data_IF_350255955474
#
_entry.id   IF_350255955474
#
_cell.length_a   1.000
_cell.length_b   1.000
_cell.length_c   1.000
_cell.angle_alpha   90.00
_cell.angle_beta   90.00
_cell.angle_gamma   90.00
#
_symmetry.space_group_name_H-M   'P 1'
#
loop_
_entity.id
_entity.type
_entity.pdbx_description
1 polymer ?
#
# COMPACT_ATOMS: atom_id res chain seq x y z
N UNK A 1 0.79 3.70 19.09
CA UNK A 1 -0.34 3.65 18.21
C UNK A 1 0.78 3.21 16.96
N UNK A 2 0.31 2.18 16.08
CA UNK A 2 1.52 1.98 14.47
C UNK A 2 0.33 2.87 13.57
N UNK A 3 1.52 3.76 12.84
CA UNK A 3 1.23 4.28 11.49
C UNK A 3 1.31 3.48 10.40
N UNK A 4 0.18 3.07 9.88
CA UNK A 4 0.23 2.36 8.51
C UNK A 4 0.23 0.44 9.00
N UNK A 5 0.57 -0.26 8.14
CA UNK A 5 1.14 -1.45 7.82
C UNK A 5 2.02 -1.72 7.41
N UNK A 6 2.59 -2.93 8.19
CA UNK A 6 4.20 -3.41 8.39
C UNK A 6 3.66 -4.68 8.01
N UNK A 7 4.11 -5.15 6.74
CA UNK A 7 4.12 -6.96 5.90
C UNK A 7 5.89 -7.36 6.43
N UNK A 8 5.86 -8.50 6.96
CA UNK A 8 6.84 -9.42 6.84
C UNK A 8 6.68 -10.75 6.06
N UNK A 9 7.34 -10.65 5.24
CA UNK A 9 7.58 -11.56 3.96
C UNK A 9 7.82 -12.82 4.50
N UNK A 10 9.27 -12.83 5.18
CA UNK A 10 9.84 -13.99 5.47
C UNK A 10 11.30 -13.88 4.85
N UNK A 11 12.33 -14.37 5.23
CA UNK A 11 13.64 -14.36 4.90
C UNK A 11 14.51 -12.68 4.60
N UNK A 12 14.27 -11.76 5.76
CA UNK A 12 14.37 -10.76 5.80
C UNK A 12 13.42 -9.72 4.76
N UNK A 13 12.76 -10.02 3.84
CA UNK A 13 12.06 -9.21 3.44
C UNK A 13 10.78 -8.59 4.26
N UNK A 14 10.35 -7.40 3.78
CA UNK A 14 9.59 -6.25 4.16
C UNK A 14 8.88 -5.79 3.54
N UNK A 15 7.67 -5.27 3.64
CA UNK A 15 6.97 -4.08 2.99
C UNK A 15 6.44 -3.13 3.98
N UNK A 16 6.10 -1.58 3.34
CA UNK A 16 5.19 -0.81 4.79
C UNK A 16 4.15 -0.32 3.41
N UNK A 17 3.11 -0.02 4.18
CA UNK A 17 2.33 1.05 3.33
C UNK A 17 1.60 2.15 4.64
N UNK A 18 1.66 3.31 4.04
CA UNK A 18 1.40 4.23 5.34
C UNK A 18 0.55 5.59 4.63
N UNK A 19 -0.04 6.10 5.38
CA UNK A 19 -0.41 7.58 4.83
C UNK A 19 0.36 9.01 5.44
N UNK A 20 0.99 9.17 4.31
CA UNK A 20 1.57 10.50 4.37
C UNK A 20 0.90 11.42 5.73
N UNK A 21 1.91 12.38 6.17
CA UNK A 21 1.95 12.80 7.60
C UNK A 21 1.26 14.18 6.46
N UNK A 22 1.88 14.72 5.13
CA UNK A 22 1.66 15.82 5.35
C UNK A 22 1.36 16.24 4.21
N UNK A 23 0.70 14.91 2.85
CA UNK A 23 0.37 15.04 1.79
C UNK A 23 -1.27 14.03 1.55
N UNK A 24 -1.45 13.95 0.86
CA UNK A 24 -2.98 13.21 0.73
C UNK A 24 -2.35 12.28 -0.46
N UNK A 25 -1.51 11.55 0.04
CA UNK A 25 -0.47 10.15 -0.57
C UNK A 25 -0.47 9.18 0.11
N UNK A 26 -0.45 7.57 -0.08
CA UNK A 26 0.49 6.59 0.17
C UNK A 26 1.45 6.90 -0.04
N UNK A 27 2.39 6.16 0.86
CA UNK A 27 3.62 5.91 0.95
C UNK A 27 4.21 4.27 1.21
N UNK A 28 4.96 4.21 0.00
CA UNK A 28 4.77 2.32 0.04
C UNK A 28 6.55 2.62 0.08
N UNK A 29 7.34 1.27 0.84
CA UNK A 29 8.37 0.44 0.62
C UNK A 29 8.38 -0.48 1.15
N UNK A 30 9.77 -1.17 -0.32
CA UNK A 30 9.85 -2.76 -0.25
C UNK A 30 11.34 -2.93 0.25
N UNK A 31 11.79 -3.91 1.03
CA UNK A 31 12.81 -4.59 1.20
C UNK A 31 13.10 -5.67 0.82
N UNK A 32 14.05 -6.25 -0.07
CA UNK A 32 13.61 -7.62 -0.07
C UNK A 32 15.66 -7.86 -0.58
N UNK A 33 16.21 -9.24 -0.54
CA UNK A 33 17.49 -9.99 -0.82
C UNK A 33 17.81 -9.49 -2.63
N UNK A 34 17.36 -9.53 -3.38
CA UNK A 34 16.92 -9.39 -4.85
C UNK A 34 16.37 -8.28 -5.21
N UNK A 35 16.71 -7.49 -5.94
CA UNK A 35 15.43 -6.56 -7.25
C UNK A 35 14.55 -7.42 -7.63
N UNK A 36 14.10 -8.12 -7.97
CA UNK A 36 13.21 -9.43 -8.93
C UNK A 36 12.18 -9.54 -7.53
N UNK A 37 12.52 -10.01 -6.39
CA UNK A 37 11.69 -10.42 -5.18
C UNK A 37 11.14 -9.24 -4.70
N UNK A 38 11.62 -7.91 -5.15
CA UNK A 38 11.37 -6.90 -4.16
C UNK A 38 10.23 -5.96 -5.10
N UNK A 39 10.78 -6.22 -6.47
CA UNK A 39 9.03 -5.95 -7.45
C UNK A 39 7.90 -6.91 -7.36
N UNK A 40 8.37 -7.99 -7.71
CA UNK A 40 6.98 -9.03 -6.73
C UNK A 40 6.78 -8.06 -5.79
N UNK A 41 7.19 -8.22 -4.30
CA UNK A 41 6.19 -7.99 -3.53
C UNK A 41 5.49 -6.27 -3.29
N UNK A 42 5.77 -5.88 -4.22
CA UNK A 42 5.77 -4.53 -4.69
C UNK A 42 4.41 -4.56 -5.53
N UNK A 43 4.81 -4.82 -6.63
CA UNK A 43 3.42 -5.63 -7.43
C UNK A 43 2.45 -5.94 -6.76
N UNK A 44 2.56 -7.44 -6.17
CA UNK A 44 1.67 -7.80 -5.13
C UNK A 44 1.11 -6.61 -4.31
N UNK A 45 1.80 -6.04 -3.68
CA UNK A 45 1.21 -4.79 -2.51
C UNK A 45 0.38 -4.07 -3.35
N UNK A 46 0.85 -2.63 -4.16
CA UNK A 46 0.29 -2.13 -5.07
C UNK A 46 -1.15 -2.62 -6.33
N UNK A 47 -0.94 -3.60 -6.15
CA UNK A 47 -2.32 -3.97 -6.58
C UNK A 47 -3.32 -4.51 -5.94
N UNK A 48 -3.45 -4.58 -4.83
CA UNK A 48 -4.47 -4.29 -3.34
C UNK A 48 -4.61 -3.32 -3.16
N UNK A 49 -3.43 -2.70 -3.00
CA UNK A 49 -3.62 -1.13 -2.57
C UNK A 49 -4.81 -0.31 -3.31
N UNK A 50 -4.38 -0.41 -4.84
CA UNK A 50 -4.83 -0.27 -6.21
C UNK A 50 -6.36 -0.57 -6.00
N UNK A 51 -6.87 -1.84 -5.50
CA UNK A 51 -8.30 -1.72 -5.81
C UNK A 51 -9.04 -1.34 -4.33
N UNK A 52 -8.81 -1.53 -2.98
CA UNK A 52 -8.98 -0.93 -1.62
C UNK A 52 -9.66 0.47 -2.32
N UNK A 53 -8.40 1.86 -2.55
CA UNK A 53 -8.54 2.48 -2.91
C UNK A 53 -9.18 3.23 -3.85
N UNK A 54 -9.12 2.45 -5.07
CA UNK A 54 -10.54 2.50 -5.90
C UNK A 54 -11.94 2.42 -5.67
N UNK A 55 -12.13 1.54 -5.18
CA UNK A 55 -13.37 1.07 -4.08
C UNK A 55 -14.39 2.14 -3.62
N UNK A 56 -13.09 2.70 -2.26
CA UNK A 56 -13.11 3.77 -1.47
C UNK A 56 -13.33 4.80 -2.33
N UNK A 57 -12.54 5.19 -3.23
CA UNK A 57 -13.33 6.52 -4.31
C UNK A 57 -14.34 6.37 -4.63
N UNK A 58 -14.79 5.25 -5.24
CA UNK A 58 -16.41 5.04 -5.90
C UNK A 58 -17.54 5.55 -4.94
N UNK A 59 -17.32 4.83 -3.81
CA UNK A 59 -18.39 5.04 -2.82
C UNK A 59 -18.41 6.12 -2.52
N UNK A 60 -17.19 7.20 -2.14
CA UNK A 60 -17.11 8.32 -1.89
C UNK A 60 -18.03 9.48 -2.94
N UNK A 61 -17.42 9.01 -4.18
CA UNK A 61 -18.58 9.89 -4.87
C UNK A 61 -19.73 9.17 -5.24
N UNK A 62 -20.41 8.12 -5.14
CA UNK A 62 -21.71 8.16 -5.05
C UNK A 62 -22.26 8.67 -3.73
N UNK A 63 -21.90 8.48 -2.29
CA UNK A 63 -22.31 9.66 -1.40
C UNK A 63 -22.42 11.11 -1.55
N UNK A 64 -21.86 11.71 -2.24
CA UNK A 64 -21.62 13.07 -2.90
C UNK A 64 -22.37 13.90 -3.88
N UNK A 65 -22.81 12.82 -4.78
CA UNK A 65 -23.97 13.05 -5.63
C UNK A 65 -25.04 12.59 -5.96
N UNK A 66 -25.86 11.80 -3.99
CA UNK A 66 -27.05 11.92 -3.97
C UNK A 66 -27.65 13.19 -2.51
#
# INVERSE_FOLDING_TARGET
>A
TVDGARILFGEGAWGLVRASNTQPVLVLRFEAATPERRDELRAMVEAVVAAEVGAAQAFVAETLNG
#
